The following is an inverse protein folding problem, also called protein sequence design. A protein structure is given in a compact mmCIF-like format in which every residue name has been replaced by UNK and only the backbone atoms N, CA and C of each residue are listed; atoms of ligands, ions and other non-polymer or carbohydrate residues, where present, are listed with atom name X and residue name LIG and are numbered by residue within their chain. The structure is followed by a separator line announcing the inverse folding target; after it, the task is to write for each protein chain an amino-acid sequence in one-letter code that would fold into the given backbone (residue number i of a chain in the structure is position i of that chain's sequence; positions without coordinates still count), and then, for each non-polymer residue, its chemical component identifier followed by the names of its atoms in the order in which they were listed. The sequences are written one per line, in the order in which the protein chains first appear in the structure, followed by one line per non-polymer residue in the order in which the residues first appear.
data_IF_865122242729
#
_entry.id   IF_865122242729
#
_cell.length_a   1.000
_cell.length_b   1.000
_cell.length_c   1.000
_cell.angle_alpha   90.00
_cell.angle_beta   90.00
_cell.angle_gamma   90.00
#
_symmetry.space_group_name_H-M   'P 1'
#
loop_
_entity.id
_entity.type
_entity.pdbx_description
1 polymer ?
#
# COMPACT_ATOMS: atom_id res chain seq x y z
N UNK A 1 -5.89 10.46 6.49
CA UNK A 1 -5.54 9.17 7.47
C UNK A 1 -4.33 8.44 6.60
N UNK A 2 -5.07 8.22 5.08
CA UNK A 2 -3.78 7.66 4.36
C UNK A 2 -2.38 8.14 4.29
N UNK A 3 -2.19 9.12 4.01
CA UNK A 3 -0.85 9.83 4.33
C UNK A 3 0.09 9.58 5.49
N UNK A 4 -0.63 9.33 6.89
CA UNK A 4 -0.11 9.20 7.70
C UNK A 4 0.56 7.03 7.95
N UNK A 5 -0.62 6.74 6.68
CA UNK A 5 -0.31 4.79 6.90
C UNK A 5 0.88 4.72 5.88
N UNK A 6 0.79 5.97 4.71
CA UNK A 6 2.32 5.54 4.11
C UNK A 6 3.71 6.11 4.66
N UNK A 7 3.48 7.31 5.89
CA UNK A 7 4.44 8.10 6.08
C UNK A 7 5.07 6.61 7.22
N UNK A 8 3.74 6.21 7.93
CA UNK A 8 4.48 4.91 9.06
C UNK A 8 4.77 4.21 7.70
N UNK A 9 4.34 3.51 7.00
CA UNK A 9 5.53 2.67 6.55
C UNK A 9 6.74 3.03 5.88
N UNK A 10 6.87 4.25 5.40
CA UNK A 10 8.38 4.78 4.87
C UNK A 10 9.12 4.83 5.86
N UNK A 11 8.92 5.76 6.87
CA UNK A 11 9.52 5.66 8.61
C UNK A 11 9.83 3.79 9.25
N UNK A 12 8.98 3.17 8.61
CA UNK A 12 9.34 2.03 8.89
C UNK A 12 10.72 1.90 8.45
N UNK A 13 11.13 1.85 7.21
CA UNK A 13 12.22 1.24 6.53
C UNK A 13 13.16 2.39 6.81
N UNK A 14 12.98 3.42 7.18
CA UNK A 14 13.90 4.45 7.68
C UNK A 14 14.51 4.06 8.68
N UNK A 15 14.22 3.54 10.25
CA UNK A 15 14.33 3.46 11.40
C UNK A 15 14.47 2.12 12.34
N UNK A 16 13.40 1.45 12.00
CA UNK A 16 13.32 -0.24 12.43
C UNK A 16 14.08 -0.89 11.76
N UNK A 17 14.00 -0.77 10.98
CA UNK A 17 14.70 -1.95 9.87
C UNK A 17 16.08 -2.09 10.07
N UNK A 18 16.80 -1.17 9.72
CA UNK A 18 18.58 -1.05 10.01
C UNK A 18 18.81 -1.57 11.47
N UNK A 19 17.73 -1.37 12.61
CA UNK A 19 18.01 -1.57 13.61
C UNK A 19 17.81 -3.40 13.63
N UNK A 20 16.87 -3.59 12.79
CA UNK A 20 16.38 -5.03 12.86
C UNK A 20 17.50 -6.03 11.53
N UNK A 21 18.04 -5.24 10.86
CA UNK A 21 19.06 -5.90 10.26
C UNK A 21 20.56 -5.85 11.31
N UNK A 22 20.65 -4.83 12.15
CA UNK A 22 21.88 -5.35 12.88
C UNK A 22 22.12 -6.55 13.76
N UNK A 23 21.17 -6.52 14.33
CA UNK A 23 20.77 -7.50 15.15
C UNK A 23 20.38 -9.10 14.40
N UNK A 24 19.94 -8.93 13.11
CA UNK A 24 20.05 -10.26 12.68
C UNK A 24 21.65 -10.76 12.49
N UNK A 25 22.24 -9.27 12.14
CA UNK A 25 23.94 -9.82 11.19
C UNK A 25 24.80 -10.27 12.65
N UNK A 26 24.40 -10.07 13.62
CA UNK A 26 24.94 -10.32 14.85
C UNK A 26 24.47 -11.99 15.46
N UNK A 27 23.95 -12.75 14.81
CA UNK A 27 23.42 -14.06 14.81
C UNK A 27 23.92 -14.78 13.66
N UNK A 28 24.38 -14.10 12.14
CA UNK A 28 24.39 -14.31 11.01
C UNK A 28 25.82 -15.70 11.32
N UNK A 29 27.12 -14.91 12.08
CA UNK A 29 28.10 -15.93 12.05
C UNK A 29 27.67 -17.05 12.80
N UNK A 30 27.19 -17.11 13.89
CA UNK A 30 27.00 -18.76 14.77
C UNK A 30 26.04 -19.27 14.07
N UNK A 31 24.98 -18.81 13.09
CA UNK A 31 24.22 -19.60 12.01
C UNK A 31 25.10 -20.25 10.81
N UNK A 32 26.07 -19.51 10.17
CA UNK A 32 26.86 -19.49 9.15
C UNK A 32 27.63 -20.69 9.79
N UNK A 33 28.78 -20.29 10.79
CA UNK A 33 29.52 -21.65 10.82
C UNK A 33 29.03 -22.63 12.13
N UNK A 34 27.51 -23.10 11.78
CA UNK A 34 26.99 -24.20 12.32
C UNK A 34 26.98 -24.37 14.18
N UNK A 35 27.62 -23.66 14.75
CA UNK A 35 27.99 -23.03 16.40
C UNK A 35 26.84 -22.67 17.17
N UNK A 36 25.77 -22.22 16.13
CA UNK A 36 24.21 -21.28 17.00
C UNK A 36 23.42 -21.74 16.45
N UNK A 37 21.94 -20.98 16.75
CA UNK A 37 20.72 -21.70 16.31
C UNK A 37 20.48 -21.06 15.04
N UNK A 38 19.66 -21.46 14.11
CA UNK A 38 19.31 -21.38 12.84
C UNK A 38 18.66 -20.45 12.61
N UNK A 39 18.88 -19.38 11.72
CA UNK A 39 18.39 -18.13 11.27
C UNK A 39 17.19 -18.19 11.56
N UNK A 40 16.46 -17.06 12.29
CA UNK A 40 14.46 -17.34 11.95
C UNK A 40 14.17 -16.66 10.69
N UNK A 41 13.10 -17.15 10.34
CA UNK A 41 12.86 -17.00 8.75
C UNK A 41 12.37 -15.04 8.27
N UNK A 42 11.95 -14.70 9.80
CA UNK A 42 11.86 -13.22 9.62
C UNK A 42 13.22 -12.79 9.79
N UNK A 43 14.49 -13.13 9.97
CA UNK A 43 15.64 -12.81 10.55
C UNK A 43 16.41 -12.46 8.66
N UNK A 44 16.32 -14.02 8.09
CA UNK A 44 16.32 -13.85 6.86
C UNK A 44 15.84 -12.81 5.81
N UNK A 45 14.31 -12.73 6.16
CA UNK A 45 13.41 -11.74 5.26
C UNK A 45 14.10 -10.53 5.13
N UNK A 46 14.25 -10.18 6.47
CA UNK A 46 15.23 -8.78 7.37
C UNK A 46 16.45 -8.55 6.13
N UNK A 47 17.10 -9.63 6.11
CA UNK A 47 18.65 -9.71 5.61
C UNK A 47 18.69 -9.31 4.29
N UNK A 48 17.74 -9.93 3.52
CA UNK A 48 17.81 -10.05 2.35
C UNK A 48 16.80 -8.79 1.64
N UNK A 49 16.04 -8.47 2.48
CA UNK A 49 15.95 -6.77 2.22
C UNK A 49 17.06 -5.67 2.51
N UNK A 50 17.81 -5.92 3.93
CA UNK A 50 18.82 -4.76 3.84
C UNK A 50 19.79 -4.98 2.70
N UNK A 51 20.11 -6.15 2.03
CA UNK A 51 20.75 -6.36 1.00
C UNK A 51 20.17 -5.79 -0.90
N UNK A 52 19.11 -5.92 -1.05
CA UNK A 52 18.35 -5.45 -1.28
C UNK A 52 18.48 -3.87 -1.76
N UNK A 53 18.43 -3.62 -0.33
CA UNK A 53 18.56 -1.88 -0.01
C UNK A 53 19.88 -1.60 -0.05
N UNK A 54 20.94 -1.97 0.46
CA UNK A 54 22.55 -2.22 -0.06
C UNK A 54 22.82 -1.76 -1.24
N UNK A 55 22.61 -3.08 -2.46
CA UNK A 55 22.36 -2.76 -3.64
C UNK A 55 22.23 -1.30 -4.55
N UNK A 56 21.01 -1.58 -3.95
CA UNK A 56 19.50 -0.15 -4.46
C UNK A 56 20.63 0.92 -4.75
N UNK A 57 21.21 1.34 -3.10
CA UNK A 57 21.84 2.63 -2.51
C UNK A 57 23.39 2.77 -3.25
N UNK A 58 23.61 1.54 -3.24
CA UNK A 58 25.11 1.46 -4.34
C UNK A 58 24.92 1.48 -5.33
N UNK A 59 24.15 1.40 -6.80
CA UNK A 59 23.88 1.76 -8.03
C UNK A 59 23.16 3.41 -7.85
N UNK A 60 22.60 3.85 -7.65
CA UNK A 60 22.35 5.07 -7.00
C UNK A 60 23.16 5.88 -6.52
N UNK A 61 24.28 5.17 -5.56
CA UNK A 61 25.48 6.28 -5.78
C UNK A 61 26.33 6.23 -6.82
N UNK A 62 26.48 5.81 -8.06
CA UNK A 62 26.77 5.53 -9.12
C UNK A 62 26.30 6.46 -10.19
N UNK A 63 25.42 6.90 -10.04
CA UNK A 63 24.74 8.30 -10.64
C UNK A 63 24.56 9.28 -10.22
N UNK A 64 25.62 10.50 -10.75
CA UNK A 64 26.09 11.82 -10.53
C UNK A 64 24.54 12.46 -10.35
N UNK A 65 23.96 13.05 -9.34
CA UNK A 65 22.74 13.96 -9.13
C UNK A 65 23.30 15.17 -10.10
N UNK A 66 24.24 16.03 -9.94
CA UNK A 66 24.72 16.91 -10.95
C UNK A 66 24.50 16.61 -12.02
N UNK A 67 24.62 15.39 -12.30
CA UNK A 67 24.66 15.26 -14.00
C UNK A 67 23.71 15.19 -14.21
N UNK A 68 22.71 14.22 -13.50
CA UNK A 68 21.34 14.57 -13.95
C UNK A 68 20.41 16.05 -13.96
N UNK A 69 20.63 16.03 -13.08
CA UNK A 69 20.11 18.17 -12.84
C UNK A 69 20.81 18.38 -14.31
N UNK A 70 21.84 18.92 -14.40
CA UNK A 70 22.36 19.73 -15.77
C UNK A 70 21.47 18.92 -16.98
N UNK A 71 21.41 17.45 -16.77
CA UNK A 71 21.43 17.00 -17.92
C UNK A 71 19.43 17.42 -18.09
N UNK A 72 18.66 17.46 -17.29
CA UNK A 72 17.06 17.90 -16.93
C UNK A 72 16.87 19.24 -16.99
N UNK A 73 17.96 19.92 -16.62
CA UNK A 73 17.85 21.90 -16.61
C UNK A 73 18.26 21.93 -18.28
N UNK A 74 18.68 21.66 -19.31
CA UNK A 74 19.02 21.56 -20.14
C UNK A 74 18.25 22.10 -21.53
N UNK A 75 17.02 20.82 -21.13
CA UNK A 75 16.26 20.58 -22.10
C UNK A 75 14.78 21.73 -21.75
N UNK A 76 14.63 22.10 -22.59
CA UNK A 76 13.08 22.77 -23.01
C UNK A 76 11.89 22.37 -22.10
N UNK A 77 10.55 23.49 -21.69
CA UNK A 77 9.57 22.93 -20.92
C UNK A 77 9.07 22.18 -21.09
N UNK A 78 8.81 22.38 -22.75
CA UNK A 78 7.85 21.17 -23.33
C UNK A 78 8.80 19.64 -22.98
N UNK A 79 9.75 19.57 -23.32
CA UNK A 79 10.41 18.15 -23.11
C UNK A 79 10.81 17.99 -21.72
N UNK A 80 10.81 18.64 -21.25
CA UNK A 80 10.33 18.57 -19.46
C UNK A 80 9.10 18.04 -19.17
N UNK A 81 8.75 18.61 -19.71
CA UNK A 81 7.21 17.99 -19.56
C UNK A 81 6.62 16.14 -19.46
N UNK A 82 7.07 17.08 -20.79
CA UNK A 82 6.99 14.79 -21.31
C UNK A 82 7.81 13.63 -20.90
N UNK A 83 9.22 14.23 -20.24
CA UNK A 83 10.10 13.37 -19.74
C UNK A 83 9.26 13.32 -18.09
N UNK A 84 8.79 14.46 -17.23
CA UNK A 84 7.95 14.43 -16.16
C UNK A 84 6.63 13.20 -16.42
N UNK A 85 5.86 13.40 -17.20
CA UNK A 85 4.87 12.74 -17.60
C UNK A 85 5.10 11.10 -17.82
N UNK A 86 6.31 10.68 -18.64
CA UNK A 86 6.86 9.68 -18.81
C UNK A 86 7.13 8.56 -17.30
N UNK A 87 8.34 9.31 -16.56
CA UNK A 87 8.46 9.11 -15.64
C UNK A 87 7.07 8.41 -14.51
N UNK A 88 6.28 9.74 -14.01
CA UNK A 88 4.94 9.49 -13.49
C UNK A 88 4.11 7.73 -14.30
N UNK A 89 4.01 7.96 -15.53
CA UNK A 89 3.45 6.35 -15.74
C UNK A 89 4.60 5.39 -15.54
N UNK A 90 5.99 5.74 -15.63
CA UNK A 90 6.48 4.92 -15.39
C UNK A 90 6.76 3.97 -13.43
N UNK A 91 6.58 4.98 -13.17
CA UNK A 91 6.13 5.00 -11.79
C UNK A 91 5.01 4.10 -10.84
N UNK A 92 3.95 4.49 -11.84
CA UNK A 92 1.99 3.83 -11.94
C UNK A 92 2.68 2.38 -12.40
N UNK A 93 3.62 2.06 -12.97
CA UNK A 93 3.43 0.88 -13.75
C UNK A 93 4.44 -0.06 -12.66
N UNK A 94 5.81 0.33 -11.95
CA UNK A 94 6.55 0.04 -11.33
C UNK A 94 5.87 -0.50 -10.02
N UNK A 95 4.94 0.44 -9.23
CA UNK A 95 3.82 -0.27 -8.16
C UNK A 95 3.13 -0.91 -8.57
N UNK A 96 2.64 -1.10 -9.52
CA UNK A 96 1.84 -2.35 -10.41
C UNK A 96 2.52 -3.53 -9.77
N UNK A 97 3.61 -3.57 -10.61
CA UNK A 97 4.94 -5.18 -10.72
C UNK A 97 5.53 -4.95 -9.68
N UNK A 98 5.85 -4.20 -8.45
CA UNK A 98 6.67 -4.42 -7.72
C UNK A 98 6.27 -5.35 -6.29
N UNK A 99 5.09 -4.94 -5.82
CA UNK A 99 4.69 -5.59 -4.92
C UNK A 99 4.24 -7.55 -4.99
N UNK A 100 4.41 -7.46 -6.26
CA UNK A 100 4.19 -8.95 -6.78
C UNK A 100 5.52 -10.00 -6.34
N UNK A 101 6.55 -9.33 -7.36
CA UNK A 101 7.80 -9.54 -7.39
C UNK A 101 8.66 -9.82 -6.11
N UNK A 102 8.26 -8.43 -4.80
CA UNK A 102 9.01 -8.55 -3.40
C UNK A 102 7.90 -9.83 -3.16
N UNK A 103 6.84 -9.71 -3.07
CA UNK A 103 6.17 -10.68 -2.37
C UNK A 103 6.51 -12.73 -2.78
N UNK A 104 6.21 -12.65 -4.39
CA UNK A 104 7.03 -13.92 -4.27
C UNK A 104 8.57 -14.20 -4.48
N UNK A 105 9.62 -12.91 -3.89
CA UNK A 105 11.02 -13.38 -3.58
C UNK A 105 10.73 -13.95 -2.25
N UNK A 106 10.13 -12.80 -1.17
CA UNK A 106 9.54 -13.21 0.05
C UNK A 106 8.82 -14.33 0.49
N UNK A 107 7.99 -14.61 -0.26
CA UNK A 107 7.36 -16.01 -0.22
C UNK A 107 8.41 -17.77 -0.66
N UNK A 108 8.45 -17.07 -1.66
CA UNK A 108 10.24 -18.15 -1.65
C UNK A 108 11.66 -18.31 -0.27
N UNK A 109 12.05 -17.33 0.11
CA UNK A 109 13.06 -17.14 0.87
C UNK A 109 12.24 -17.81 1.93
N UNK A 110 11.07 -17.53 3.00
CA UNK A 110 10.39 -18.15 3.91
C UNK A 110 10.28 -19.74 3.60
N UNK A 111 9.49 -20.09 2.45
CA UNK A 111 9.38 -21.48 2.30
C UNK A 111 10.61 -22.01 2.06
N UNK A 112 11.54 -21.46 2.15
CA UNK A 112 12.89 -22.26 1.54
C UNK A 112 14.12 -22.27 2.99
N UNK A 113 13.54 -21.07 4.13
CA UNK A 113 14.12 -21.00 5.32
C UNK A 113 13.77 -22.21 6.45
N UNK A 114 12.28 -22.47 6.16
CA UNK A 114 11.16 -23.21 6.78
C UNK A 114 11.54 -24.49 6.61
N UNK A 115 12.08 -24.88 5.80
CA UNK A 115 12.26 -26.27 5.12
C UNK A 115 13.91 -26.60 5.78
N UNK A 116 14.78 -25.38 6.50
CA UNK A 116 16.54 -25.52 6.91
C UNK A 116 16.13 -25.78 8.17
N UNK A 117 15.08 -25.03 8.97
CA UNK A 117 14.96 -25.20 10.21
C UNK A 117 13.92 -25.66 11.01
N UNK A 118 12.50 -26.41 9.75
CA UNK A 118 11.75 -27.51 10.60
C UNK A 118 11.45 -28.54 9.48
N UNK A 119 12.16 -30.13 10.21
CA UNK A 119 12.25 -31.12 9.12
C UNK A 119 10.87 -31.09 9.06
N UNK A 120 10.69 -32.09 7.56
CA UNK A 120 9.66 -32.33 6.75
C UNK A 120 8.20 -32.64 7.60
N UNK A 121 7.82 -31.63 7.75
CA UNK A 121 6.09 -31.58 7.64
C UNK A 121 5.75 -31.01 6.81
N UNK A 122 4.66 -31.93 5.69
CA UNK A 122 3.98 -32.15 4.68
C UNK A 122 3.75 -30.24 4.18
N UNK A 123 4.08 -29.95 3.39
CA UNK A 123 3.50 -29.07 2.63
C UNK A 123 2.89 -29.60 1.37
N UNK A 124 1.85 -30.48 1.46
CA UNK A 124 1.63 -31.03 0.05
C UNK A 124 0.46 -29.77 -0.83
N UNK A 125 0.76 -29.25 -1.58
CA UNK A 125 0.78 -28.19 -2.64
C UNK A 125 1.84 -28.04 -3.77
N UNK A 126 1.13 -27.28 -5.02
CA UNK A 126 1.66 -27.23 -6.03
C UNK A 126 2.83 -26.30 -6.29
N UNK A 127 3.64 -25.97 -4.62
CA UNK A 127 4.75 -25.67 -4.56
C UNK A 127 5.99 -26.69 -4.16
N UNK A 128 5.36 -28.01 -4.63
CA UNK A 128 6.54 -28.99 -4.70
C UNK A 128 7.45 -29.11 -6.28
N UNK A 129 6.64 -28.43 -6.97
CA UNK A 129 7.09 -28.48 -8.34
C UNK A 129 8.36 -27.42 -8.17
N UNK A 130 8.09 -26.40 -8.24
CA UNK A 130 9.06 -24.91 -8.25
C UNK A 130 10.24 -25.09 -7.31
N UNK A 131 10.21 -26.32 -5.96
CA UNK A 131 11.15 -26.45 -5.55
C UNK A 131 11.84 -27.46 -5.24
N UNK A 132 11.38 -28.27 -6.49
CA UNK A 132 12.65 -29.39 -7.24
C UNK A 132 13.87 -28.56 -7.93
N UNK A 133 13.75 -27.85 -8.16
CA UNK A 133 14.71 -27.20 -8.99
C UNK A 133 16.23 -26.12 -8.29
N UNK A 134 16.23 -26.17 -6.59
CA UNK A 134 17.39 -25.78 -6.04
C UNK A 134 16.84 -24.39 -5.81
N UNK A 135 18.47 -24.13 -5.01
CA UNK A 135 18.55 -22.47 -4.72
C UNK A 135 18.73 -21.19 -6.17
N UNK A 136 18.26 -21.77 -7.18
CA UNK A 136 18.12 -21.42 -8.61
C UNK A 136 17.15 -20.26 -8.79
N UNK A 137 16.01 -20.83 -8.53
CA UNK A 137 14.79 -20.06 -8.74
C UNK A 137 14.60 -18.71 -7.53
N UNK A 138 15.42 -18.71 -6.17
CA UNK A 138 15.56 -17.69 -5.05
C UNK A 138 17.15 -16.85 -5.48
N UNK A 139 17.38 -17.49 -6.22
CA UNK A 139 18.86 -16.33 -6.78
C UNK A 139 17.95 -15.55 -7.93
N UNK A 140 17.56 -15.89 -8.84
CA UNK A 140 16.96 -15.50 -10.77
C UNK A 140 15.52 -14.44 -9.83
N UNK A 141 14.86 -14.51 -8.38
CA UNK A 141 14.08 -13.56 -8.09
C UNK A 141 14.35 -12.84 -7.44
N UNK A 142 15.28 -12.87 -6.68
CA UNK A 142 16.09 -11.38 -5.95
C UNK A 142 17.77 -10.68 -6.69
N UNK A 143 17.96 -11.37 -8.42
CA UNK A 143 18.29 -10.66 -9.10
C UNK A 143 16.90 -9.71 -9.90
N UNK A 144 15.68 -10.24 -10.22
CA UNK A 144 15.02 -9.92 -10.40
C UNK A 144 14.43 -8.39 -9.90
N UNK A 145 14.23 -8.92 -8.54
CA UNK A 145 14.05 -7.85 -7.52
C UNK A 145 14.97 -6.35 -7.37
N UNK A 146 16.58 -6.57 -7.16
CA UNK A 146 17.09 -5.79 -7.06
C UNK A 146 17.37 -5.24 -8.76
N UNK A 147 17.09 -5.58 -9.48
CA UNK A 147 16.49 -4.70 -10.63
C UNK A 147 15.57 -3.81 -11.36
N UNK A 148 14.87 -4.42 -10.70
CA UNK A 148 13.33 -3.98 -10.09
C UNK A 148 13.12 -2.66 -9.29
N UNK A 149 14.11 -2.98 -8.30
CA UNK A 149 14.07 -1.80 -7.33
C UNK A 149 15.33 -0.28 -8.08
N UNK A 150 15.89 -1.45 -8.10
CA UNK A 150 16.97 -0.10 -9.04
C UNK A 150 16.74 0.55 -10.41
N UNK A 151 15.72 0.04 -10.66
CA UNK A 151 14.95 0.82 -12.23
C UNK A 151 13.94 1.56 -11.35
N UNK A 152 12.96 1.34 -10.64
CA UNK A 152 11.72 1.93 -9.52
C UNK A 152 12.68 3.12 -8.75
N UNK A 153 13.39 3.11 -8.09
CA UNK A 153 14.64 4.27 -7.57
C UNK A 153 15.23 4.70 -8.64
N UNK A 154 15.42 4.48 -9.42
CA UNK A 154 15.95 5.65 -10.72
C UNK A 154 15.02 6.49 -11.47
N UNK A 155 13.94 5.93 -11.57
CA UNK A 155 12.33 6.53 -12.22
C UNK A 155 12.25 7.75 -10.86
N UNK A 156 11.87 7.10 -9.70
CA UNK A 156 11.45 8.54 -8.26
C UNK A 156 12.77 9.23 -8.38
N UNK A 157 14.01 8.85 -8.66
CA UNK A 157 14.94 9.84 -8.85
C UNK A 157 14.79 11.10 -9.83
N UNK A 158 14.56 10.26 -10.83
CA UNK A 158 14.55 11.20 -12.43
C UNK A 158 13.39 12.45 -11.89
N UNK A 159 12.10 11.80 -11.35
CA UNK A 159 11.14 12.38 -11.14
C UNK A 159 11.35 13.70 -9.93
N UNK A 160 11.68 13.44 -8.91
CA UNK A 160 12.64 13.85 -7.71
C UNK A 160 13.16 15.05 -7.95
N UNK A 161 14.25 14.78 -9.16
CA UNK A 161 15.24 16.10 -9.76
C UNK A 161 14.36 16.96 -11.05
N UNK A 162 13.34 16.31 -11.63
CA UNK A 162 12.21 17.13 -12.69
C UNK A 162 11.55 17.91 -11.54
N UNK A 163 10.93 17.68 -10.74
CA UNK A 163 10.38 18.57 -9.30
C UNK A 163 11.04 19.70 -9.18
N UNK A 164 12.06 19.25 -8.76
CA UNK A 164 13.92 19.74 -8.28
C UNK A 164 13.76 21.39 -9.16
N UNK A 165 13.71 21.26 -10.54
CA UNK A 165 14.15 21.97 -12.06
C UNK A 165 12.96 22.41 -12.20
N UNK A 166 11.37 22.41 -11.80
CA UNK A 166 10.11 22.63 -11.85
C UNK A 166 10.31 24.03 -11.12
N UNK A 167 10.46 23.58 -9.36
CA UNK A 167 10.17 24.54 -8.76
C UNK A 167 11.59 25.70 -8.47
N UNK A 168 12.63 25.58 -9.50
CA UNK A 168 13.52 26.01 -9.53
C UNK A 168 14.04 26.78 -10.79
N UNK A 169 12.84 26.92 -11.53
CA UNK A 169 12.68 27.32 -13.05
C UNK A 169 12.65 28.66 -13.32
N UNK A 170 12.62 29.65 -13.79
CA UNK A 170 12.80 31.06 -13.83
C UNK A 170 11.44 31.43 -14.42
N UNK A 171 11.01 30.48 -15.26
CA UNK A 171 9.24 30.57 -15.46
C UNK A 171 8.51 29.65 -14.66
N UNK A 172 7.44 30.50 -14.07
CA UNK A 172 6.46 29.44 -13.65
C UNK A 172 5.69 28.98 -14.59
N UNK A 173 6.11 29.08 -16.00
CA UNK A 173 5.15 28.39 -16.81
C UNK A 173 5.57 26.62 -17.00
N UNK A 174 7.05 26.05 -16.09
CA UNK A 174 6.97 25.01 -16.08
C UNK A 174 6.08 24.07 -14.95
N UNK A 175 5.91 25.11 -13.86
CA UNK A 175 4.83 24.29 -12.71
C UNK A 175 3.66 24.53 -13.54
N UNK A 176 3.15 25.86 -13.84
CA UNK A 176 2.26 25.62 -14.19
C UNK A 176 1.21 24.15 -15.63
N UNK A 177 2.64 24.12 -16.53
CA UNK A 177 2.34 22.58 -16.93
C UNK A 177 2.27 21.48 -15.96
N UNK A 178 3.04 21.32 -15.18
CA UNK A 178 2.51 20.02 -14.16
C UNK A 178 1.04 20.08 -13.17
N UNK A 179 0.79 21.58 -12.61
CA UNK A 179 -0.37 21.43 -12.84
C UNK A 179 -1.57 21.53 -13.39
N UNK A 180 -1.22 21.38 -14.86
CA UNK A 180 -2.49 21.67 -15.53
C UNK A 180 -2.66 20.20 -16.19
N UNK A 181 -1.75 19.04 -15.82
CA UNK A 181 -1.35 17.85 -16.25
C UNK A 181 -2.83 17.37 -14.92
N UNK A 182 -2.83 17.49 -13.54
CA UNK A 182 -3.73 17.41 -12.88
C UNK A 182 -5.09 17.52 -13.87
N UNK A 183 -5.33 18.34 -14.53
CA UNK A 183 -6.44 18.64 -14.77
C UNK A 183 -7.04 17.48 -15.60
N UNK A 184 -5.84 17.31 -16.73
CA UNK A 184 -6.20 15.73 -17.99
C UNK A 184 -6.14 14.64 -17.00
N UNK A 185 -5.39 14.63 -15.50
CA UNK A 185 -6.19 13.16 -14.57
C UNK A 185 -7.62 13.20 -14.44
N UNK A 186 -7.65 14.40 -13.63
CA UNK A 186 -9.65 14.60 -13.52
C UNK A 186 -10.24 14.98 -14.34
N UNK A 187 -9.89 14.88 -15.91
CA UNK A 187 -11.39 14.98 -16.90
C UNK A 187 -11.14 12.93 -17.07
N UNK A 188 -10.45 12.39 -17.12
CA UNK A 188 -9.96 10.81 -17.41
C UNK A 188 -10.83 9.89 -16.07
N UNK A 189 -10.68 10.45 -15.26
CA UNK A 189 -11.25 9.71 -13.96
C UNK A 189 -13.15 9.90 -13.14
N UNK A 190 -13.43 11.44 -13.85
CA UNK A 190 -14.61 11.78 -13.43
C UNK A 190 -15.64 11.57 -14.19
N UNK A 191 -15.49 11.41 -15.52
CA UNK A 191 -16.60 10.32 -16.20
C UNK A 191 -16.61 9.62 -16.83
N UNK A 192 -15.73 8.84 -15.56
CA UNK A 192 -15.88 7.40 -15.67
C UNK A 192 -16.84 6.65 -14.76
N UNK A 193 -17.66 5.68 -15.17
CA UNK A 193 -18.77 4.90 -14.35
C UNK A 193 -17.34 4.27 -13.32
N UNK A 194 -18.33 4.66 -12.05
CA UNK A 194 -17.56 4.09 -11.19
C UNK A 194 -17.81 3.11 -10.07
N UNK A 195 -18.01 2.30 -9.65
CA UNK A 195 -18.10 1.22 -8.66
C UNK A 195 -18.00 1.20 -7.11
N UNK A 196 -18.00 1.30 -5.94
CA UNK A 196 -17.41 1.40 -4.81
C UNK A 196 -16.06 0.63 -4.98
N UNK A 197 -15.82 -0.43 -5.07
CA UNK A 197 -14.57 -1.02 -4.84
C UNK A 197 -13.36 -0.22 -6.03
N UNK A 198 -13.98 0.18 -7.00
CA UNK A 198 -12.97 1.03 -7.97
C UNK A 198 -13.05 2.54 -7.47
N UNK A 199 -13.73 2.71 -6.86
CA UNK A 199 -13.66 4.08 -6.37
C UNK A 199 -12.92 3.88 -5.35
N UNK A 200 -13.16 2.25 -4.03
CA UNK A 200 -11.76 2.65 -2.70
C UNK A 200 -10.11 2.37 -3.41
N UNK A 201 -10.30 1.99 -4.71
CA UNK A 201 -8.86 2.05 -5.17
C UNK A 201 -8.00 2.91 -6.00
N UNK A 202 -9.02 3.49 -6.37
CA UNK A 202 -8.82 5.19 -6.94
C UNK A 202 -8.62 5.77 -5.80
N UNK A 203 -9.40 5.68 -4.65
CA UNK A 203 -8.56 6.74 -3.52
C UNK A 203 -7.72 6.10 -2.75
N UNK A 204 -6.87 5.12 -2.74
CA UNK A 204 -5.90 4.19 -2.73
C UNK A 204 -4.98 5.15 -3.11
N UNK A 205 -4.85 4.88 -4.06
CA UNK A 205 -3.64 5.33 -5.22
C UNK A 205 -3.66 6.91 -4.92
N UNK A 206 -4.50 7.51 -4.92
CA UNK A 206 -4.75 9.12 -4.74
C UNK A 206 -4.04 9.56 -3.20
N UNK A 207 -4.15 8.74 -2.04
CA UNK A 207 -3.56 8.79 -0.85
C UNK A 207 -1.83 8.50 -1.20
N UNK A 208 -1.25 7.82 -2.17
CA UNK A 208 0.01 6.79 -2.35
C UNK A 208 0.30 8.40 -3.35
N UNK A 209 -0.13 8.75 -4.23
CA UNK A 209 0.22 9.89 -4.90
C UNK A 209 0.67 11.28 -4.25
N UNK A 210 -0.17 11.67 -3.30
CA UNK A 210 -0.03 12.56 -2.34
C UNK A 210 1.13 12.57 -1.34
N UNK A 211 1.12 11.52 -0.78
CA UNK A 211 2.17 10.96 0.02
C UNK A 211 3.46 10.98 -0.34
N UNK A 212 3.67 10.37 -1.78
CA UNK A 212 4.74 10.34 -2.53
C UNK A 212 5.18 11.87 -3.11
N UNK A 213 4.12 12.52 -3.26
CA UNK A 213 4.27 14.30 -3.75
C UNK A 213 4.76 14.85 -2.54
N UNK A 214 4.61 14.84 -1.07
CA UNK A 214 5.12 15.64 -0.10
C UNK A 214 6.14 14.89 0.26
N UNK A 215 6.77 14.01 -0.24
CA UNK A 215 8.05 13.52 -0.03
C UNK A 215 8.54 13.80 -0.79
N UNK A 216 8.49 13.84 -1.71
CA UNK A 216 9.64 14.32 -3.27
C UNK A 216 9.52 16.26 -2.84
N UNK A 217 8.63 17.24 -2.55
CA UNK A 217 8.56 18.22 -2.48
C UNK A 217 9.22 18.45 -0.62
N UNK A 218 9.35 17.53 0.12
CA UNK A 218 10.12 17.88 1.63
C UNK A 218 11.73 17.39 0.98
N UNK A 219 12.22 16.41 0.09
CA UNK A 219 13.46 16.16 -0.46
C UNK A 219 13.93 17.39 -1.15
N UNK A 220 13.12 18.38 -2.06
CA UNK A 220 13.64 19.21 -2.94
C UNK A 220 13.29 20.36 -2.22
N UNK A 221 12.69 20.67 -1.16
CA UNK A 221 13.06 22.18 0.20
C UNK A 221 14.52 21.45 0.79
N UNK A 222 14.41 20.37 1.40
CA UNK A 222 15.86 20.03 1.90
C UNK A 222 17.40 20.25 0.95
N UNK A 223 16.98 20.18 -0.52
CA UNK A 223 17.95 20.31 -1.30
C UNK A 223 18.17 22.24 -1.63
N UNK A 224 16.93 22.29 -1.50
CA UNK A 224 17.24 24.34 -1.38
C UNK A 224 17.70 24.94 -1.11
N UNK A 225 17.30 24.63 0.28
CA UNK A 225 18.11 24.43 1.67
C UNK A 225 19.43 25.01 2.09
N UNK A 226 20.44 23.54 1.42
CA UNK A 226 21.21 23.47 1.41
C UNK A 226 22.04 24.28 0.27
N UNK A 227 21.30 24.23 -0.70
CA UNK A 227 21.82 24.80 -2.63
C UNK A 227 21.74 26.32 -1.77
N UNK A 228 20.68 26.99 -0.83
CA UNK A 228 20.69 28.36 -1.38
C UNK A 228 20.95 28.58 0.32
N UNK A 229 21.94 28.11 0.91
CA UNK A 229 22.31 28.14 2.39
C UNK A 229 22.54 29.95 3.00
N UNK A 230 22.96 30.87 2.02
CA UNK A 230 23.00 31.97 2.37
C UNK A 230 22.14 33.04 2.24
N UNK A 231 20.74 32.42 1.78
CA UNK A 231 19.19 33.32 1.28
C UNK A 231 19.06 33.07 2.95
N UNK A 232 17.89 34.40 3.02
CA UNK A 232 17.44 34.52 4.52
C UNK A 232 16.15 33.90 4.06
N UNK A 233 16.03 33.92 5.09
CA UNK A 233 14.04 32.79 5.37
C UNK A 233 13.29 33.02 4.65
N UNK A 234 13.09 34.74 4.86
CA UNK A 234 12.19 35.35 3.93
C UNK A 234 11.81 35.35 2.56
N UNK A 235 13.42 35.09 1.71
CA UNK A 235 13.68 35.11 0.32
C UNK A 235 13.67 33.02 -0.26
N UNK A 236 13.92 31.88 1.27
CA UNK A 236 13.91 30.74 0.85
C UNK A 236 12.12 30.71 0.81
N UNK A 237 11.41 31.17 1.86
CA UNK A 237 9.56 31.15 1.82
C UNK A 237 9.50 31.52 0.49
N UNK A 238 9.37 32.73 0.14
CA UNK A 238 9.11 33.70 -1.01
C UNK A 238 9.42 32.87 -2.36
N UNK A 239 10.48 32.57 -2.57
CA UNK A 239 10.80 31.67 -4.12
C UNK A 239 10.50 29.94 -3.71
N UNK A 240 11.21 29.32 -3.39
CA UNK A 240 10.86 28.00 -2.69
C UNK A 240 9.88 26.87 -2.52
N UNK A 241 8.99 27.96 -0.94
CA UNK A 241 8.11 27.49 -0.15
C UNK A 241 6.98 28.01 -1.24
N UNK A 242 6.98 29.01 -1.52
CA UNK A 242 5.50 29.55 -2.67
C UNK A 242 5.22 28.55 -3.48
N UNK A 243 6.13 28.07 -4.66
CA UNK A 243 6.28 27.10 -5.80
C UNK A 243 5.83 25.46 -5.10
N UNK A 244 6.39 25.42 -3.52
CA UNK A 244 5.99 23.91 -2.93
C UNK A 244 4.48 24.34 -2.55
N UNK A 245 4.17 25.26 -1.87
CA UNK A 245 2.75 25.43 -1.88
C UNK A 245 1.72 25.78 -2.99
N UNK A 246 2.13 25.87 -3.81
CA UNK A 246 1.37 25.91 -5.28
C UNK A 246 1.45 24.86 -5.43
N UNK A 247 2.24 23.65 -5.84
CA UNK A 247 2.20 22.07 -6.37
C UNK A 247 1.32 21.17 -5.53
N UNK A 248 1.46 21.67 -4.14
CA UNK A 248 1.09 20.83 -3.02
C UNK A 248 -0.93 21.40 -2.80
N UNK A 249 -0.73 22.32 -3.21
CA UNK A 249 -2.39 23.00 -2.71
C UNK A 249 -2.74 22.77 -3.79
N UNK A 250 -2.42 22.80 -5.39
CA UNK A 250 -3.05 22.37 -6.30
C UNK A 250 -3.50 20.71 -6.33
N UNK A 251 -2.74 19.36 -6.08
CA UNK A 251 -3.05 18.19 -5.96
C UNK A 251 -4.41 18.10 -4.89
N UNK A 252 -4.12 19.07 -3.39
CA UNK A 252 -5.09 19.00 -2.68
C UNK A 252 -6.63 19.27 -3.45
N UNK A 253 -6.88 20.52 -4.14
CA UNK A 253 -7.60 21.10 -5.01
C UNK A 253 -8.64 20.30 -6.16
N UNK A 254 -6.99 19.50 -6.70
CA UNK A 254 -7.83 18.96 -7.82
C UNK A 254 -8.77 18.00 -7.36
N UNK A 255 -8.42 17.15 -6.30
CA UNK A 255 -8.61 15.59 -6.12
C UNK A 255 -9.88 15.74 -5.08
N UNK A 256 -10.02 16.98 -4.32
CA UNK A 256 -11.09 17.23 -3.77
C UNK A 256 -12.28 17.56 -4.94
N UNK A 257 -12.09 18.04 -5.94
CA UNK A 257 -12.71 18.13 -7.03
C UNK A 257 -13.46 17.21 -7.57
N UNK A 258 -12.02 16.01 -7.72
CA UNK A 258 -12.74 14.66 -8.63
C UNK A 258 -13.04 14.09 -7.76
N UNK A 259 -12.89 14.20 -6.20
CA UNK A 259 -13.77 12.93 -5.69
C UNK A 259 -15.06 13.38 -5.43
N UNK A 260 -15.13 14.67 -5.39
CA UNK A 260 -16.77 15.27 -5.63
C UNK A 260 -17.39 15.02 -6.46
N UNK A 261 -16.94 15.25 -7.63
CA UNK A 261 -18.01 15.32 -9.09
C UNK A 261 -18.02 13.31 -9.54
N UNK A 262 -17.00 12.70 -8.90
CA UNK A 262 -17.33 10.95 -9.07
C UNK A 262 -18.60 10.67 -8.27
N UNK A 263 -18.57 11.29 -7.13
CA UNK A 263 -19.95 11.20 -5.80
C UNK A 263 -20.80 11.21 -6.49
N UNK A 264 -20.96 12.62 -7.42
CA UNK A 264 -22.54 13.29 -7.87
C UNK A 264 -22.80 12.38 -9.65
N UNK A 265 -21.54 12.19 -9.86
CA UNK A 265 -22.26 11.55 -11.36
C UNK A 265 -22.09 9.92 -11.33
N UNK A 266 -21.62 8.95 -10.43
CA UNK A 266 -21.88 8.32 -9.87
C UNK A 266 -23.09 7.79 -8.79
N UNK A 267 -23.43 8.83 -8.56
CA UNK A 267 -24.86 8.41 -7.41
C UNK A 267 -24.12 8.35 -5.72
N UNK A 268 -23.04 8.02 -5.67
CA UNK A 268 -22.37 7.76 -4.58
C UNK A 268 -22.38 8.25 -2.98
N UNK A 269 -23.18 8.10 -1.81
CA UNK A 269 -23.10 8.47 -0.69
C UNK A 269 -21.32 8.93 -0.24
N UNK A 270 -21.41 10.09 0.20
CA UNK A 270 -20.23 10.91 0.76
C UNK A 270 -19.58 9.84 1.84
N UNK A 271 -20.69 9.06 2.51
CA UNK A 271 -19.96 8.29 3.95
C UNK A 271 -19.72 7.26 4.00
N UNK A 272 -19.32 6.90 2.04
CA UNK A 272 -18.68 5.63 1.96
C UNK A 272 -17.31 5.76 2.44
N UNK A 273 -16.65 6.81 2.40
CA UNK A 273 -15.34 6.83 2.33
C UNK A 273 -15.24 7.53 4.15
N UNK A 274 -16.18 7.39 4.54
CA UNK A 274 -15.79 6.90 6.42
C UNK A 274 -15.65 5.29 6.30
N UNK A 275 -16.53 4.56 5.35
CA UNK A 275 -16.37 2.98 5.18
C UNK A 275 -15.03 2.61 5.08
N UNK A 276 -14.46 3.39 3.40
CA UNK A 276 -12.84 3.31 3.60
C UNK A 276 -12.45 3.24 4.68
N UNK A 277 -11.89 3.91 5.18
CA UNK A 277 -11.16 4.37 6.53
C UNK A 277 -11.46 3.39 7.76
N UNK A 278 -12.82 3.03 7.63
CA UNK A 278 -12.66 1.96 8.73
C UNK A 278 -12.20 0.45 8.37
N UNK A 279 -12.33 0.24 6.97
CA UNK A 279 -10.92 -0.62 6.16
C UNK A 279 -10.03 -0.56 6.55
N UNK A 280 -9.80 0.16 6.74
CA UNK A 280 -7.94 0.51 6.39
C UNK A 280 -7.33 0.48 8.05
N UNK A 281 -8.24 1.12 8.94
CA UNK A 281 -7.90 1.05 10.05
C UNK A 281 -7.93 -0.48 10.90
N UNK A 282 -9.18 -1.35 10.27
CA UNK A 282 -8.94 -3.16 10.21
C UNK A 282 -7.85 -3.64 10.30
N UNK A 283 -7.47 -3.38 8.77
CA UNK A 283 -6.35 -3.92 8.49
C UNK A 283 -4.63 -3.24 9.47
N UNK A 284 -4.93 -2.53 10.30
CA UNK A 284 -4.25 -1.10 10.42
C UNK A 284 -3.85 -2.04 12.26
N UNK A 285 -4.99 -2.68 12.80
CA UNK A 285 -5.34 -3.48 13.75
C UNK A 285 -4.75 -4.70 13.79
N UNK A 286 -5.51 -5.14 12.76
CA UNK A 286 -4.93 -6.96 12.48
C UNK A 286 -3.73 -7.11 11.85
N UNK A 287 -2.94 -6.14 11.20
CA UNK A 287 -1.73 -6.55 10.94
C UNK A 287 -0.62 -6.15 12.57
N UNK A 288 -1.17 -5.52 13.30
CA UNK A 288 -0.46 -5.53 15.07
C UNK A 288 -0.66 -6.76 15.73
N UNK A 289 -2.05 -7.40 15.88
CA UNK A 289 -2.16 -8.49 16.91
C UNK A 289 -1.08 -9.47 16.38
N UNK A 290 -0.42 -10.22 17.40
CA UNK A 290 0.35 -11.38 17.89
C UNK A 290 -0.17 -12.27 16.94
N UNK A 291 0.38 -12.62 15.94
CA UNK A 291 -0.14 -13.98 14.59
C UNK A 291 -0.09 -14.85 15.51
N UNK A 292 -1.75 -15.18 16.16
CA UNK A 292 -1.76 -16.59 16.15
C UNK A 292 -1.43 -18.19 14.99
N UNK A 293 -1.08 -17.67 13.81
CA UNK A 293 -0.50 -17.90 12.99
C UNK A 293 0.88 -17.58 11.91
N UNK A 294 1.51 -18.76 11.85
CA UNK A 294 3.26 -18.12 11.90
C UNK A 294 3.66 -17.16 10.38
N UNK A 295 2.35 -17.24 9.32
CA UNK A 295 2.46 -16.36 8.08
C UNK A 295 1.79 -14.91 7.83
N UNK A 296 1.21 -14.84 8.70
CA UNK A 296 0.41 -13.03 8.78
C UNK A 296 1.49 -12.30 8.71
N UNK A 297 1.90 -11.34 7.86
CA UNK A 297 2.68 -10.18 7.46
C UNK A 297 2.11 -8.86 8.27
N UNK A 298 2.87 -8.92 9.71
CA UNK A 298 2.43 -7.33 10.89
C UNK A 298 2.60 -6.30 10.16
N UNK A 299 3.15 -5.81 9.13
CA UNK A 299 3.95 -4.59 9.12
C UNK A 299 3.60 -3.74 7.54
N UNK A 300 3.59 -4.94 6.44
CA UNK A 300 3.35 -4.77 4.88
C UNK A 300 1.32 -5.77 4.62
N UNK A 301 0.78 -5.47 4.93
CA UNK A 301 -0.57 -5.83 4.94
C UNK A 301 -1.42 -4.73 4.57
N UNK A 302 -0.90 -3.52 5.03
CA UNK A 302 -1.63 -1.71 4.72
C UNK A 302 -1.30 -1.27 3.97
N UNK A 303 0.07 -1.49 3.23
CA UNK A 303 0.87 -1.11 2.36
C UNK A 303 0.48 -2.20 1.32
N UNK A 304 0.64 -2.94 1.03
CA UNK A 304 0.07 -3.74 0.02
C UNK A 304 -1.39 -3.59 -0.72
N UNK A 305 -2.21 -3.62 0.74
CA UNK A 305 -3.94 -3.05 0.03
C UNK A 305 -3.78 -2.21 -0.58
N UNK A 306 -2.91 -0.70 0.00
CA UNK A 306 -2.93 0.46 -0.78
C UNK A 306 -2.23 0.59 -2.04
N UNK A 307 -1.23 -0.04 -2.40
CA UNK A 307 -0.53 0.07 -3.58
C UNK A 307 0.66 0.37 -3.09
N UNK A 308 1.30 0.45 -2.11
CA UNK A 308 2.57 1.48 -2.21
C UNK A 308 3.97 0.47 -1.64
N UNK A 309 4.92 0.61 -2.59
CA UNK A 309 6.20 0.45 -2.52
C UNK A 309 7.18 1.23 -1.79
N UNK A 310 7.52 0.91 -0.65
CA UNK A 310 8.15 1.94 0.39
C UNK A 310 9.75 2.07 0.04
N UNK A 311 9.98 0.79 -0.64
CA UNK A 311 11.45 0.39 -0.79
C UNK A 311 12.34 1.47 -1.49
N UNK A 312 12.09 1.73 -2.98
CA UNK A 312 12.33 2.64 -3.59
C UNK A 312 12.99 3.79 -3.26
N UNK A 313 11.18 4.41 -2.66
CA UNK A 313 11.67 5.87 -2.05
C UNK A 313 12.19 6.08 -1.28
N UNK A 314 12.32 4.69 0.01
CA UNK A 314 13.36 5.03 1.42
C UNK A 314 14.83 5.40 0.13
N UNK A 315 15.49 4.76 -0.47
CA UNK A 315 16.70 4.61 -0.89
C UNK A 315 16.65 6.17 -1.25
N UNK A 316 16.19 6.25 -2.38
CA UNK A 316 15.83 7.81 -3.17
C UNK A 316 16.11 8.44 -1.42
N UNK A 317 15.08 8.50 -0.75
CA UNK A 317 15.27 9.50 0.87
C UNK A 317 16.90 9.57 1.42
N UNK A 318 17.40 7.93 1.58
CA UNK A 318 17.83 7.91 2.30
C UNK A 318 19.48 8.47 1.22
N UNK A 319 19.61 8.45 -0.03
CA UNK A 319 20.49 8.87 -0.89
C UNK A 319 20.56 10.28 -1.17
N UNK A 320 19.43 11.13 -0.95
CA UNK A 320 19.27 12.50 -0.73
C UNK A 320 20.36 13.13 0.44
N UNK A 321 19.88 12.11 1.61
CA UNK A 321 19.88 12.61 2.73
C UNK A 321 21.99 12.77 2.93
N UNK A 322 22.54 11.41 2.57
CA UNK A 322 23.88 11.10 2.36
C UNK A 322 24.79 12.49 1.48
N UNK A 323 23.87 12.71 0.68
CA UNK A 323 24.49 13.88 -0.30
C UNK A 323 23.98 15.75 0.70
N UNK A 324 23.41 15.73 1.48
CA UNK A 324 23.00 16.55 2.11
C UNK A 324 23.79 17.04 3.31
N UNK A 325 23.92 16.12 4.36
CA UNK A 325 24.90 15.55 5.29
C UNK A 325 26.44 16.16 5.46
N UNK A 326 27.14 16.43 4.26
CA UNK A 326 28.60 16.44 4.54
C UNK A 326 28.58 17.87 4.25
N UNK A 327 27.59 18.49 3.85
CA UNK A 327 27.44 19.88 3.40
C UNK A 327 27.37 20.94 4.38
N UNK A 328 27.43 20.45 5.74
CA UNK A 328 27.27 21.42 6.67
C UNK A 328 28.51 21.77 7.70
N UNK A 329 29.40 21.58 6.59
CA UNK A 329 30.65 22.23 6.99
C UNK A 329 31.27 21.01 8.21
N UNK A 330 31.03 20.44 8.85
CA UNK A 330 31.54 19.33 9.36
C UNK A 330 32.87 18.21 9.40
N UNK A 331 33.53 18.52 9.52
CA UNK A 331 34.93 17.21 9.30
C UNK A 331 34.07 16.14 9.06
N UNK A 332 33.96 15.14 7.92
CA UNK A 332 33.42 13.38 8.02
C UNK A 332 34.11 12.78 9.02
N UNK A 333 33.60 12.22 9.84
CA UNK A 333 33.63 11.21 11.17
C UNK A 333 34.49 12.26 12.44
N UNK A 334 33.75 13.38 12.38
CA UNK A 334 34.19 14.26 13.77
C UNK A 334 33.07 13.77 14.53
N UNK A 335 33.01 13.46 16.26
CA UNK A 335 32.30 13.53 16.81
C UNK A 335 30.61 14.43 16.65
N UNK A 336 31.32 15.78 16.53
CA UNK A 336 30.19 16.35 15.78
C UNK A 336 29.41 16.03 14.62
N UNK A 337 29.72 15.54 13.90
CA UNK A 337 28.88 14.70 12.45
C UNK A 337 28.12 13.72 13.36
N UNK A 338 28.76 12.73 14.03
CA UNK A 338 27.63 11.72 14.72
C UNK A 338 26.78 12.36 15.74
N UNK A 339 27.14 13.09 16.34
CA UNK A 339 25.64 13.51 17.01
C UNK A 339 24.72 14.23 16.61
N UNK A 340 25.01 14.70 15.45
CA UNK A 340 23.54 15.56 14.36
C UNK A 340 23.31 13.93 13.84
N UNK A 341 23.73 13.03 12.99
CA UNK A 341 23.72 12.24 12.36
C UNK A 341 22.53 11.22 13.86
N UNK A 342 22.94 11.24 14.43
CA UNK A 342 22.33 10.02 15.74
C UNK A 342 21.41 10.81 16.13
N UNK A 343 20.97 12.33 16.35
CA UNK A 343 19.74 13.58 16.74
C UNK A 343 19.27 13.57 15.59
N UNK A 344 19.59 13.37 13.97
CA UNK A 344 18.43 12.65 13.25
C UNK A 344 17.99 11.70 13.23
N UNK A 345 18.52 10.85 13.36
CA UNK A 345 17.68 9.16 13.79
C UNK A 345 17.20 9.32 14.63
N UNK A 346 17.23 9.69 15.83
CA UNK A 346 16.52 9.66 17.25
C UNK A 346 15.20 10.68 16.65
N UNK A 347 15.21 11.79 16.11
CA UNK A 347 14.03 12.65 15.60
C UNK A 347 12.78 11.71 14.83
N UNK A 348 13.69 11.33 13.91
CA UNK A 348 13.22 9.94 13.01
C UNK A 348 11.76 8.98 13.34
N UNK A 349 13.32 8.32 14.55
CA UNK A 349 12.52 7.29 15.53
C UNK A 349 11.14 8.23 16.16
N UNK A 350 11.38 9.33 16.98
CA UNK A 350 10.36 9.58 17.65
C UNK A 350 9.18 10.03 16.45
N UNK A 351 9.26 11.05 15.34
CA UNK A 351 8.63 10.46 13.97
C UNK A 351 7.57 9.32 14.04
N UNK A 352 8.55 8.00 14.06
CA UNK A 352 7.70 6.96 13.42
C UNK A 352 6.89 6.56 15.06
N UNK A 353 7.64 6.85 15.96
CA UNK A 353 6.19 6.44 17.34
C UNK A 353 5.61 6.96 17.25
N UNK A 354 5.40 8.91 17.26
CA UNK A 354 4.44 9.59 17.27
C UNK A 354 3.01 9.66 16.28
N UNK A 355 3.67 9.00 15.27
CA UNK A 355 2.85 8.30 13.87
C UNK A 355 2.22 7.09 13.99
N UNK A 356 2.70 6.39 14.31
CA UNK A 356 2.41 5.13 14.94
C UNK A 356 1.71 5.07 16.55
N UNK A 357 1.54 5.94 17.05
CA UNK A 357 0.58 6.41 18.79
C UNK A 357 -0.34 6.56 17.50
N UNK A 358 -0.32 7.93 16.93
CA UNK A 358 -1.92 8.79 16.34
C UNK A 358 -2.29 7.43 15.72
N UNK A 359 -1.87 7.07 14.88
CA UNK A 359 -2.86 6.27 13.90
C UNK A 359 -3.41 5.04 14.82
N UNK A 360 -2.76 4.09 15.98
CA UNK A 360 -3.05 3.28 16.64
C UNK A 360 -4.60 3.25 17.39
N UNK A 361 -3.63 4.59 17.78
CA UNK A 361 -5.14 5.93 18.98
C UNK A 361 -6.53 6.10 18.28
N UNK A 362 -6.31 6.33 16.65
CA UNK A 362 -7.65 6.56 15.92
C UNK A 362 -7.91 5.39 15.65
N UNK A 363 -7.59 4.46 15.27
CA UNK A 363 -7.88 2.93 14.64
C UNK A 363 -8.50 2.41 15.99
N UNK A 364 -8.50 2.35 17.03
CA UNK A 364 -8.81 1.72 18.30
C UNK A 364 -10.01 2.29 19.24
N UNK A 365 -9.85 3.65 18.27
CA UNK A 365 -11.63 4.27 18.98
C UNK A 365 -12.17 4.23 18.15
N UNK A 366 -12.10 4.28 16.76
CA UNK A 366 -13.01 3.75 15.67
C UNK A 366 -13.70 2.54 15.53
N UNK A 367 -12.86 1.21 16.23
CA UNK A 367 -13.19 -0.02 16.16
C UNK A 367 -13.51 0.11 17.11
N UNK A 368 -13.70 0.55 18.63
CA UNK A 368 -14.43 0.67 19.86
C UNK A 368 -16.04 1.36 19.29
N UNK A 369 -16.09 2.53 18.51
CA UNK A 369 -17.45 2.90 18.26
C UNK A 369 -17.98 1.57 16.92
N UNK A 370 -17.55 1.15 16.46
CA UNK A 370 -17.81 -0.58 15.30
C UNK A 370 -18.73 -1.58 16.61
N UNK A 371 -17.80 -1.31 17.63
CA UNK A 371 -18.44 -2.91 18.34
C UNK A 371 -19.66 -2.11 19.30
N UNK A 372 -19.49 -1.22 19.79
CA UNK A 372 -20.61 -0.34 20.64
C UNK A 372 -21.57 0.16 19.57
N UNK A 373 -22.04 0.10 18.06
CA UNK A 373 -22.74 -0.25 17.61
C UNK A 373 -23.20 -1.49 17.06
N UNK A 374 -22.67 -2.24 16.84
CA UNK A 374 -22.93 -3.89 16.82
C UNK A 374 -23.67 -4.54 18.00
N UNK A 375 -23.13 -3.69 19.51
CA UNK A 375 -23.38 -4.29 20.73
C UNK A 375 -24.85 -3.78 20.85
N UNK A 376 -25.43 -2.63 20.37
CA UNK A 376 -26.64 -1.94 20.91
C UNK A 376 -27.35 -2.57 19.35
N UNK A 377 -27.02 -2.33 17.97
CA UNK A 377 -27.90 -3.14 17.36
C UNK A 377 -28.38 -4.82 17.24
N UNK A 378 -27.01 -5.57 17.92
CA UNK A 378 -27.32 -6.98 18.51
C UNK A 378 -28.77 -7.07 20.10
N UNK A 379 -29.04 -6.05 20.73
CA UNK A 379 -29.43 -4.94 21.47
C UNK A 379 -30.61 -4.94 21.43
N UNK A 380 -31.14 -4.70 19.92
CA UNK A 380 -32.38 -4.17 19.67
C UNK A 380 -33.03 -4.77 18.74
N UNK A 381 -32.08 -6.31 18.06
CA UNK A 381 -32.49 -7.34 17.44
C UNK A 381 -32.97 -8.55 18.64
N UNK A 382 -32.81 -8.54 19.42
CA UNK A 382 -32.85 -9.45 21.07
C UNK A 382 -34.14 -8.70 21.43
N UNK A 383 -34.62 -7.35 21.52
CA UNK A 383 -35.78 -6.80 22.17
C UNK A 383 -36.56 -6.93 21.09
N UNK A 384 -36.43 -7.31 20.03
CA UNK A 384 -37.41 -7.06 18.73
C UNK A 384 -37.73 -8.78 18.66
N UNK A 385 -37.10 -9.77 19.09
CA UNK A 385 -37.97 -11.32 19.32
C UNK A 385 -38.58 -11.30 20.64
N UNK A 386 -39.67 -10.96 20.39
CA UNK A 386 -40.90 -11.71 21.54
C UNK A 386 -40.70 -12.72 21.71
N UNK A 387 -40.09 -12.93 22.90
CA UNK A 387 -40.59 -14.57 23.86
C UNK A 387 -41.83 -15.45 23.15
N UNK A 388 -41.57 -16.73 22.28
CA UNK A 388 -42.65 -17.30 21.95
C UNK A 388 -43.87 -17.91 23.41
N UNK A 389 -45.03 -17.37 23.05
CA UNK A 389 -45.74 -17.68 24.42
C UNK A 389 -45.43 -19.10 23.80
N UNK A 390 -45.47 -19.68 25.59
CA UNK A 390 -45.73 -21.50 25.55
C UNK A 390 -46.95 -21.33 25.13
N UNK A 391 -47.36 -23.07 24.30
CA UNK A 391 -48.41 -23.52 24.14
C UNK A 391 -48.88 -24.23 25.19
N UNK A 392 -50.38 -24.17 25.80
CA UNK A 392 -50.46 -25.56 26.82
C UNK A 392 -50.39 -26.94 26.08
N UNK A 393 -50.11 -27.83 26.83
CA UNK A 393 -49.75 -28.87 27.22
C UNK A 393 -51.43 -29.75 26.79
N UNK A 394 -51.48 -30.42 25.63
CA UNK A 394 -52.17 -31.33 24.70
C UNK A 394 -51.99 -32.22 24.05
N UNK A 395 -52.12 -33.58 24.09
CA UNK A 395 -52.01 -34.63 22.79
C UNK A 395 -50.90 -34.71 21.91
N UNK A 396 -50.47 -35.78 22.15
CA UNK A 396 -49.90 -37.17 21.29
C UNK A 396 -49.98 -37.09 19.94
N UNK A 397 -48.88 -37.27 19.12
CA UNK A 397 -48.30 -39.30 18.48
C UNK A 397 -46.83 -38.86 17.91
N UNK A 398 -46.31 -40.47 18.70
CA UNK A 398 -45.67 -40.64 17.11
C UNK A 398 -44.08 -40.34 16.43
N UNK A 399 -43.48 -40.71 17.45
CA UNK A 399 -42.07 -40.52 16.70
C UNK A 399 -42.07 -41.85 15.40
N UNK A 400 -41.07 -41.86 14.50
CA UNK A 400 -40.02 -42.82 14.41
C UNK A 400 -38.45 -42.68 14.11
N UNK A 401 -38.26 -43.04 15.22
CA UNK A 401 -36.81 -43.59 15.06
C UNK A 401 -35.79 -44.05 13.65
N UNK A 402 -34.21 -42.83 13.67
CA UNK A 402 -33.61 -42.91 12.95
C UNK A 402 -33.02 -44.50 13.03
N UNK A 403 -32.42 -44.71 11.87
CA UNK A 403 -31.19 -45.32 11.50
C UNK A 403 -29.86 -44.64 10.82
N UNK A 404 -28.74 -45.34 11.92
CA UNK A 404 -27.65 -44.73 11.48
C UNK A 404 -26.95 -45.60 10.92
N UNK A 405 -26.31 -45.22 9.42
CA UNK A 405 -25.18 -46.64 9.07
C UNK A 405 -24.26 -45.47 8.24
N UNK A 406 -23.13 -45.04 8.70
CA UNK A 406 -21.64 -45.51 8.87
C UNK A 406 -21.23 -45.72 7.19
N UNK A 407 -19.81 -45.62 7.55
CA UNK A 407 -18.89 -44.72 5.99
C UNK A 407 -19.04 -46.38 5.18
N UNK A 408 -18.40 -45.63 4.08
CA UNK A 408 -17.76 -46.64 2.77
C UNK A 408 -16.84 -46.01 2.25
N UNK A 409 -15.86 -46.39 2.43
CA UNK A 409 -14.53 -45.67 0.87
C UNK A 409 -14.82 -46.69 -0.37
N UNK A 410 -13.98 -45.44 -1.02
CA UNK A 410 -13.26 -45.86 -2.41
C UNK A 410 -13.99 -46.00 -4.02
N UNK A 411 -13.01 -45.15 -4.52
CA UNK A 411 -12.65 -45.18 -5.66
C UNK A 411 -13.13 -45.89 -7.14
N UNK A 412 -12.73 -45.01 -8.05
CA UNK A 412 -12.90 -45.18 -9.75
C UNK A 412 -13.70 -44.16 -10.48
N UNK A 413 -13.95 -43.94 -11.58
CA UNK A 413 -12.86 -43.47 -12.59
C UNK A 413 -13.56 -42.84 -13.76
N UNK A 414 -12.10 -42.65 -14.81
CA UNK A 414 -12.63 -42.05 -16.17
C UNK A 414 -12.99 -40.89 -16.95
N UNK A 415 -13.14 -40.17 -17.70
CA UNK A 415 -13.49 -39.14 -18.34
C UNK A 415 -13.77 -39.59 -19.71
N UNK A 416 -13.47 -39.14 -20.74
CA UNK A 416 -13.50 -37.42 -21.21
C UNK A 416 -14.94 -37.14 -22.28
N UNK A 417 -14.73 -35.85 -22.96
CA UNK A 417 -15.29 -36.19 -24.14
C UNK A 417 -16.85 -35.01 -24.21
N UNK A 418 -16.82 -34.03 -25.03
CA UNK A 418 -16.41 -33.19 -26.21
C UNK A 418 -17.16 -32.07 -26.63
N UNK A 419 -16.71 -30.98 -26.59
CA UNK A 419 -16.93 -30.48 -28.21
C UNK A 419 -17.89 -29.23 -28.28
N UNK A 420 -17.69 -28.44 -28.30
CA UNK A 420 -18.51 -27.54 -29.60
C UNK A 420 -19.79 -27.31 -29.51
N UNK A 421 -20.62 -26.00 -29.58
CA UNK A 421 -20.12 -24.43 -30.78
C UNK A 421 -21.26 -23.89 -30.54
N UNK A 422 -21.27 -22.69 -30.41
CA UNK A 422 -21.71 -21.09 -31.45
C UNK A 422 -23.25 -21.15 -30.89
N UNK A 423 -23.92 -20.09 -30.49
CA UNK A 423 -24.71 -19.28 -31.45
C UNK A 423 -25.67 -18.52 -30.18
N UNK A 424 -25.11 -17.05 -30.39
CA UNK A 424 -26.12 -15.97 -30.25
C UNK A 424 -27.12 -15.52 -31.24
N UNK A 425 -28.39 -14.98 -30.76
CA UNK A 425 -29.17 -14.05 -31.24
C UNK A 425 -29.52 -12.63 -30.26
N UNK A 426 -29.04 -11.65 -30.06
CA UNK A 426 -29.57 -10.16 -30.66
C UNK A 426 -31.30 -9.97 -30.36
N UNK A 427 -30.80 -8.86 -29.57
CA UNK A 427 -32.34 -8.10 -29.76
C UNK A 427 -33.63 -7.50 -29.94
N UNK A 428 -34.37 -7.11 -28.69
CA UNK A 428 -35.48 -6.40 -28.58
C UNK A 428 -35.71 -6.00 -27.73
N UNK A 429 -35.86 -4.97 -26.87
CA UNK A 429 -36.45 -3.55 -27.00
C UNK A 429 -37.90 -3.73 -26.99
N UNK A 430 -38.33 -2.50 -26.28
CA UNK A 430 -39.85 -2.33 -25.52
C UNK A 430 -40.53 -2.59 -24.60
N UNK A 431 -39.89 -1.37 -23.27
CA UNK A 431 -41.27 -1.06 -22.57
C UNK A 431 -42.76 -1.30 -22.35
N UNK A 432 -43.07 -1.52 -21.01
CA UNK A 432 -44.31 -0.98 -20.40
C UNK A 432 -44.31 -0.55 -19.17
N UNK A 433 -45.00 0.28 -19.06
CA UNK A 433 -45.34 1.20 -17.66
C UNK A 433 -46.64 0.74 -16.94
N UNK A 434 -46.91 1.64 -15.84
CA UNK A 434 -47.70 1.17 -14.99
C UNK A 434 -47.65 0.90 -13.53
N UNK A 435 -46.68 0.98 -12.47
CA UNK A 435 -47.84 1.93 -11.42
C UNK A 435 -48.39 1.17 -10.61
N UNK A 436 -47.84 1.22 -9.01
CA UNK A 436 -48.63 1.55 -8.18
C UNK A 436 -48.19 1.91 -6.71
N UNK A 437 -48.20 2.91 -5.76
CA UNK A 437 -48.04 3.22 -4.56
C UNK A 437 -48.19 2.20 -3.47
N UNK A 438 -46.84 1.99 -2.83
CA UNK A 438 -46.66 2.04 -1.14
C UNK A 438 -45.60 2.53 -0.73
N UNK A 439 -45.84 3.84 -0.37
CA UNK A 439 -44.94 4.55 0.80
C UNK A 439 -45.13 3.90 2.27
N UNK A 440 -44.05 3.12 2.24
CA UNK A 440 -43.50 3.02 3.80
C UNK A 440 -41.70 3.05 3.96
N UNK A 441 -41.59 4.02 4.81
CA UNK A 441 -40.35 4.26 5.23
C UNK A 441 -39.56 3.20 5.06
N UNK A 442 -38.24 2.82 4.63
CA UNK A 442 -37.22 1.67 5.15
C UNK A 442 -36.86 1.37 6.53
N UNK A 443 -37.48 0.47 6.62
CA UNK A 443 -36.85 -0.43 8.11
C UNK A 443 -35.05 0.09 8.27
N UNK A 444 -34.44 0.39 9.26
CA UNK A 444 -33.18 0.34 9.74
C UNK A 444 -32.38 -0.91 9.52
N UNK A 445 -33.33 -2.20 9.59
CA UNK A 445 -32.52 -3.31 9.46
C UNK A 445 -31.44 -4.07 7.78
N UNK A 446 -32.53 -3.24 6.62
CA UNK A 446 -31.94 -3.42 5.45
C UNK A 446 -30.84 -2.75 4.70
N UNK A 447 -30.84 -1.83 5.76
CA UNK A 447 -29.04 -0.74 5.47
C UNK A 447 -28.08 -1.37 6.00
N UNK A 448 -28.45 -2.24 7.16
CA UNK A 448 -27.03 -2.92 7.96
C UNK A 448 -26.95 -3.90 6.99
N UNK A 449 -27.46 -4.96 6.68
CA UNK A 449 -27.21 -6.26 5.74
C UNK A 449 -26.51 -6.04 4.95
N UNK A 450 -27.45 -4.83 3.86
CA UNK A 450 -26.49 -4.29 2.83
C UNK A 450 -25.14 -4.04 3.02
N UNK A 451 -24.95 -2.94 4.40
CA UNK A 451 -23.52 -2.72 4.34
C UNK A 451 -22.81 -3.80 4.25
N UNK A 452 -23.16 -4.95 5.39
CA UNK A 452 -21.98 -5.62 5.54
C UNK A 452 -21.71 -6.94 4.60
N UNK A 453 -22.33 -6.81 3.41
CA UNK A 453 -22.56 -7.40 2.41
C UNK A 453 -21.74 -6.74 1.23
N UNK A 454 -21.52 -5.10 1.42
CA UNK A 454 -21.16 -4.86 0.80
C UNK A 454 -19.65 -4.23 0.98
N UNK A 455 -19.44 -4.56 2.18
CA UNK A 455 -18.02 -4.25 3.24
C UNK A 455 -17.34 -5.83 2.77
N UNK A 456 -18.30 -7.10 2.66
CA UNK A 456 -17.37 -8.49 2.74
C UNK A 456 -16.86 -8.51 1.34
N UNK A 457 -17.61 -7.64 0.36
CA UNK A 457 -17.58 -7.74 -1.55
C UNK A 457 -16.60 -6.47 -1.41
N UNK A 458 -16.27 -5.78 -1.10
CA UNK A 458 -14.95 -4.94 -1.25
C UNK A 458 -13.51 -5.59 -0.77
N UNK A 459 -13.61 -6.28 0.76
CA UNK A 459 -12.63 -7.05 0.99
C UNK A 459 -12.03 -8.52 0.51
N UNK A 460 -13.17 -8.96 -0.37
CA UNK A 460 -12.50 -10.01 -1.41
C UNK A 460 -12.51 -9.72 -2.26
N UNK A 461 -12.80 -8.55 -2.82
CA UNK A 461 -12.29 -8.01 -4.32
C UNK A 461 -10.74 -7.32 -4.14
N UNK A 462 -11.03 -7.17 -3.35
CA UNK A 462 -9.20 -6.13 -3.01
C UNK A 462 -8.33 -7.51 -2.48
N UNK A 463 -8.50 -8.81 -1.77
CA UNK A 463 -7.91 -9.56 -1.60
C UNK A 463 -7.81 -10.53 -2.39
N UNK A 464 -8.88 -11.04 -4.05
CA UNK A 464 -8.53 -11.42 -4.81
C UNK A 464 -7.58 -10.55 -6.07
N UNK A 465 -7.10 -9.48 -5.89
CA UNK A 465 -5.55 -8.97 -6.87
C UNK A 465 -6.35 -8.69 -8.04
N UNK A 466 -7.76 -8.52 -8.38
CA UNK A 466 -7.89 -7.67 -9.49
C UNK A 466 -7.55 -6.28 -9.95
N UNK A 467 -6.39 -5.95 -10.14
CA UNK A 467 -6.08 -4.27 -9.96
C UNK A 467 -6.53 -4.33 -11.53
N UNK A 468 -7.30 -3.18 -11.74
CA UNK A 468 -7.67 -2.38 -12.67
C UNK A 468 -6.82 -1.85 -13.60
N UNK A 469 -6.01 -2.27 -14.52
CA UNK A 469 -4.80 -1.67 -15.13
C UNK A 469 -5.71 -0.55 -16.22
#
# INVERSE_FOLDING_TARGET
MGFFVCLDALLYHLTFLPVRIAVALTTLPGAVCGLGAPLSSQQACDLLRGLIFAACFALLSLVDASYVYHMVRGQSSIKLYVIFNCCEIFDKLCCALGLDILDTLFGLLRASVTRVTGGRRGLSGPHEVIMAFGTLPILGSALAAVVYVAIHAAVLFTLSVSINVAINSYNNALVTLLVSNQIIELKKSVFKRCVKENLFQLACADIVERAQLFIFLAVVCLQNLVQDAQASWAEFLGRTGRSVLIFWASEIVVDSVKHSFICKFNKLDAGLYSKFSSILYSDIINGRLPASQPSAKPHHAVSHRIGFVPIPLACLFLHTISRVLPLAHLPRWSPYWLAVVVTCYLNLVALKILVSICLLGRAAVRHAKSLDAQTAALASMRSKATPYATPPASTLCSLPTRPQLAAATAAAAAAPSSAATFTAPTDAESAAASSSTNSHPPLPDRVLSASSEDLTDIQRYTLFGRRLV
#
